data_IF_214531047051
#
_entry.id   IF_214531047051
#
_cell.length_a   1.000
_cell.length_b   1.000
_cell.length_c   1.000
_cell.angle_alpha   90.00
_cell.angle_beta   90.00
_cell.angle_gamma   90.00
#
_symmetry.space_group_name_H-M   'P 1'
#
loop_
_entity.id
_entity.type
_entity.pdbx_description
1 polymer ?
#
# COMPACT_ATOMS: atom_id res chain seq x y z
N UNK A 1 28.03 46.88 -2.96
CA UNK A 1 28.71 45.43 -2.68
C UNK A 1 28.06 44.60 -3.10
N UNK A 2 28.89 44.08 -4.47
CA UNK A 2 28.20 42.88 -5.34
C UNK A 2 29.45 42.00 -5.76
N UNK A 3 30.37 41.15 -4.45
CA UNK A 3 31.12 40.17 -4.94
C UNK A 3 30.62 39.56 -5.92
N UNK A 4 30.91 39.51 -6.79
CA UNK A 4 31.11 38.53 -8.22
C UNK A 4 31.69 37.38 -8.29
N UNK A 5 31.29 36.24 -8.30
CA UNK A 5 32.27 35.01 -7.56
C UNK A 5 33.60 34.83 -8.81
N UNK A 6 34.54 34.62 -8.30
CA UNK A 6 35.43 34.17 -8.38
C UNK A 6 35.56 33.08 -10.16
N UNK A 7 36.55 33.04 -10.58
CA UNK A 7 36.06 31.54 -11.41
C UNK A 7 36.91 30.59 -10.83
N UNK A 8 37.20 30.41 -9.52
CA UNK A 8 37.97 29.54 -8.42
C UNK A 8 36.06 29.04 -7.97
N UNK A 9 35.88 30.02 -7.21
CA UNK A 9 34.39 29.79 -6.60
C UNK A 9 33.32 29.21 -7.32
N UNK A 10 32.88 29.32 -8.85
CA UNK A 10 31.97 28.73 -9.55
C UNK A 10 33.14 27.42 -9.59
N UNK A 11 34.13 26.87 -9.86
CA UNK A 11 34.81 25.36 -10.20
C UNK A 11 34.74 24.81 -8.87
N UNK A 12 34.77 25.45 -7.67
CA UNK A 12 34.68 24.95 -6.58
C UNK A 12 32.77 24.35 -6.19
N UNK A 13 32.43 25.52 -6.36
CA UNK A 13 30.63 24.91 -6.84
C UNK A 13 30.28 23.76 -7.17
N UNK A 14 31.09 23.92 -8.42
CA UNK A 14 30.15 22.80 -9.46
C UNK A 14 31.18 21.36 -8.85
N UNK A 15 32.29 21.46 -8.53
CA UNK A 15 32.90 20.40 -8.30
C UNK A 15 32.11 19.52 -6.53
N UNK A 16 31.81 20.94 -5.99
CA UNK A 16 31.25 20.21 -4.52
C UNK A 16 29.64 19.85 -5.31
N UNK A 17 28.71 20.25 -6.03
CA UNK A 17 27.57 19.71 -6.48
C UNK A 17 27.29 18.46 -6.90
N UNK A 18 28.72 18.37 -8.16
CA UNK A 18 28.83 16.58 -9.06
C UNK A 18 29.06 16.04 -7.89
N UNK A 19 30.21 16.33 -6.92
CA UNK A 19 30.48 15.08 -5.97
C UNK A 19 29.58 15.04 -4.73
N UNK A 20 28.47 16.46 -4.78
CA UNK A 20 27.18 15.41 -3.82
C UNK A 20 26.16 14.84 -4.16
N UNK A 21 25.78 15.17 -5.79
CA UNK A 21 25.26 14.06 -6.91
C UNK A 21 25.85 12.69 -6.68
N UNK A 22 27.06 12.40 -6.91
CA UNK A 22 27.94 11.22 -6.75
C UNK A 22 27.48 10.63 -5.17
N UNK A 23 27.43 11.51 -4.29
CA UNK A 23 27.05 10.86 -3.27
C UNK A 23 25.73 10.26 -2.86
N UNK A 24 24.89 11.01 -3.25
CA UNK A 24 23.47 10.91 -3.34
C UNK A 24 23.12 9.21 -4.47
N UNK A 25 24.13 9.50 -5.96
CA UNK A 25 23.86 8.13 -6.51
C UNK A 25 23.99 6.58 -5.87
N UNK A 26 25.50 6.81 -4.66
CA UNK A 26 25.94 5.87 -4.76
C UNK A 26 25.50 5.01 -3.30
N UNK A 27 24.60 6.27 -2.58
CA UNK A 27 23.60 5.75 -1.41
C UNK A 27 22.52 4.91 -2.20
N UNK A 28 21.80 5.83 -2.96
CA UNK A 28 20.64 4.86 -3.32
C UNK A 28 20.79 4.04 -3.84
N UNK A 29 21.92 3.66 -4.36
CA UNK A 29 22.46 2.44 -5.21
C UNK A 29 22.48 1.49 -4.00
N UNK A 30 23.54 2.14 -3.33
CA UNK A 30 24.06 1.29 -1.40
C UNK A 30 22.46 0.24 -1.23
N UNK A 31 21.56 1.31 -0.80
CA UNK A 31 20.29 1.15 -0.31
C UNK A 31 19.17 -0.11 -1.42
N UNK A 32 18.96 0.23 -2.13
CA UNK A 32 18.89 -0.82 -3.51
C UNK A 32 19.04 -2.14 -3.82
N UNK A 33 20.71 -2.22 -3.69
CA UNK A 33 21.67 -3.30 -3.32
C UNK A 33 21.44 -4.05 -1.96
N UNK A 34 21.53 -3.01 -0.98
CA UNK A 34 21.15 -3.58 0.42
C UNK A 34 19.50 -4.64 0.55
N UNK A 35 18.81 -4.04 -0.25
CA UNK A 35 17.09 -4.18 -0.31
C UNK A 35 17.37 -5.93 -0.96
N UNK A 36 17.76 -5.69 -2.45
CA UNK A 36 17.78 -7.00 -3.34
C UNK A 36 18.64 -7.65 -2.43
N UNK A 37 19.77 -7.67 -1.78
CA UNK A 37 20.40 -9.00 -0.89
C UNK A 37 19.43 -9.18 0.24
N UNK A 38 19.35 -8.27 1.12
CA UNK A 38 17.81 -9.01 1.87
C UNK A 38 16.45 -9.70 1.22
N UNK A 39 16.41 -9.35 0.57
CA UNK A 39 14.99 -10.62 -0.33
C UNK A 39 15.75 -11.46 -0.86
N UNK A 40 16.77 -11.24 -1.19
CA UNK A 40 17.04 -12.58 -2.09
C UNK A 40 17.55 -13.56 -0.44
N UNK A 41 18.48 -13.26 0.34
CA UNK A 41 18.48 -13.77 1.03
C UNK A 41 17.45 -14.38 2.23
N UNK A 42 16.65 -13.75 2.39
CA UNK A 42 14.73 -14.03 2.17
C UNK A 42 14.63 -15.27 1.94
N UNK A 43 14.03 -14.97 0.54
CA UNK A 43 14.36 -15.79 -0.65
C UNK A 43 14.99 -17.44 -0.57
N UNK A 44 16.18 -17.32 -0.77
CA UNK A 44 17.31 -18.48 -0.56
C UNK A 44 16.70 -18.82 0.77
N UNK A 45 16.83 -18.79 1.77
CA UNK A 45 16.50 -19.28 3.18
C UNK A 45 15.11 -20.06 3.18
N UNK A 46 13.87 -19.65 2.51
CA UNK A 46 12.66 -19.96 2.50
C UNK A 46 12.75 -21.53 1.58
N UNK A 47 13.64 -21.01 0.67
CA UNK A 47 13.51 -22.20 -0.86
C UNK A 47 14.50 -23.32 -0.14
N UNK A 48 15.47 -23.09 0.70
CA UNK A 48 16.47 -24.22 1.20
C UNK A 48 15.70 -24.98 1.99
N UNK A 49 15.23 -24.22 3.13
CA UNK A 49 14.29 -24.71 4.05
C UNK A 49 12.90 -25.32 3.67
N UNK A 50 12.08 -25.19 2.73
CA UNK A 50 10.81 -25.25 2.38
C UNK A 50 11.41 -26.97 1.51
N UNK A 51 12.62 -27.09 1.27
CA UNK A 51 13.33 -28.47 0.57
C UNK A 51 13.99 -29.17 1.55
N UNK A 52 14.31 -28.89 2.79
CA UNK A 52 14.70 -29.51 3.82
C UNK A 52 13.49 -30.26 4.89
N UNK A 53 12.59 -29.39 5.19
CA UNK A 53 11.33 -29.79 5.97
C UNK A 53 10.05 -30.00 5.38
N UNK A 54 9.75 -29.80 3.98
CA UNK A 54 8.06 -30.22 4.15
C UNK A 54 7.40 -29.15 5.25
N UNK A 55 7.40 -28.64 6.41
CA UNK A 55 6.86 -28.63 7.85
C UNK A 55 6.52 -27.18 8.01
N UNK A 56 6.44 -25.94 7.07
CA UNK A 56 5.29 -24.40 6.98
C UNK A 56 4.31 -24.69 6.43
N UNK A 57 3.53 -24.49 7.41
CA UNK A 57 2.31 -24.55 6.77
C UNK A 57 1.68 -23.52 6.05
N UNK A 58 1.12 -23.54 4.81
CA UNK A 58 0.07 -22.79 4.09
C UNK A 58 0.62 -20.97 4.07
N UNK A 59 0.66 -20.61 4.94
CA UNK A 59 0.73 -19.14 5.57
C UNK A 59 1.45 -19.04 6.82
N UNK A 60 2.44 -19.76 6.64
CA UNK A 60 4.13 -19.76 8.06
C UNK A 60 3.81 -18.21 7.99
N UNK A 61 4.54 -17.81 8.82
CA UNK A 61 4.84 -16.41 9.60
C UNK A 61 6.29 -16.01 8.50
N UNK A 62 7.33 -16.64 8.10
CA UNK A 62 8.23 -16.23 6.91
C UNK A 62 7.82 -15.72 5.97
N UNK A 63 6.17 -16.88 5.40
CA UNK A 63 6.44 -16.46 3.72
C UNK A 63 5.33 -15.08 4.13
N UNK A 64 4.59 -14.48 5.45
CA UNK A 64 3.50 -13.58 5.26
C UNK A 64 4.76 -12.49 4.88
N UNK A 65 6.18 -12.65 5.90
CA UNK A 65 7.28 -11.22 5.78
C UNK A 65 7.75 -11.28 4.86
N UNK A 66 8.00 -12.25 3.87
CA UNK A 66 8.49 -11.95 2.56
C UNK A 66 7.83 -11.36 1.82
N UNK A 67 6.18 -12.02 1.53
CA UNK A 67 5.59 -11.20 0.92
C UNK A 67 5.82 -9.60 1.07
N UNK A 68 5.46 -9.17 2.41
CA UNK A 68 5.76 -7.62 2.73
C UNK A 68 6.99 -7.39 1.87
N UNK A 69 8.02 -7.98 2.06
CA UNK A 69 9.17 -7.04 1.52
C UNK A 69 9.30 -6.95 0.30
N UNK A 70 8.75 -8.31 -0.53
CA UNK A 70 9.32 -8.76 -1.95
C UNK A 70 8.24 -8.00 -3.10
N UNK A 71 6.78 -7.87 -2.26
CA UNK A 71 5.81 -8.11 -3.12
C UNK A 71 4.75 -6.74 -2.44
N UNK A 72 4.59 -6.55 -1.34
CA UNK A 72 3.68 -5.43 -1.06
C UNK A 72 4.27 -4.34 -0.84
N UNK A 73 5.16 -4.01 -0.27
CA UNK A 73 6.28 -3.09 0.31
C UNK A 73 6.06 -2.19 -1.36
N UNK A 74 6.98 -2.88 -2.25
CA UNK A 74 7.53 -2.02 -3.86
C UNK A 74 6.12 -1.92 -4.26
N UNK A 75 4.73 -2.46 -4.14
CA UNK A 75 3.78 -2.00 -4.98
C UNK A 75 3.22 -0.71 -4.21
N UNK A 76 3.46 -0.78 -2.44
CA UNK A 76 2.94 0.18 -1.55
C UNK A 76 3.91 1.67 -2.15
N UNK A 77 4.74 1.60 -2.26
CA UNK A 77 5.55 2.35 -2.71
C UNK A 77 5.03 3.27 -4.02
N UNK A 78 4.60 2.57 -5.12
CA UNK A 78 4.17 2.76 -6.03
C UNK A 78 2.43 3.73 -5.81
N UNK A 79 1.57 3.10 -5.22
CA UNK A 79 0.38 3.44 -4.17
C UNK A 79 0.40 4.92 -3.72
N UNK A 80 1.57 4.72 -2.86
CA UNK A 80 1.70 6.55 -2.29
C UNK A 80 2.16 7.34 -3.27
N UNK A 81 3.03 7.27 -4.35
CA UNK A 81 3.30 7.78 -5.25
C UNK A 81 1.98 8.86 -6.18
N UNK A 82 1.63 6.88 -6.58
CA UNK A 82 0.32 7.93 -7.27
C UNK A 82 -0.60 8.39 -6.07
N UNK A 83 -0.69 8.56 -5.27
CA UNK A 83 -1.72 9.45 -4.19
C UNK A 83 -1.30 10.77 -4.42
N UNK A 84 0.24 10.85 -3.91
CA UNK A 84 0.80 12.26 -4.05
C UNK A 84 0.77 12.70 -5.27
N UNK A 85 1.17 12.28 -6.43
CA UNK A 85 0.66 12.85 -7.45
C UNK A 85 -0.63 13.37 -8.25
N UNK A 86 -2.00 12.56 -7.70
CA UNK A 86 -2.80 12.68 -8.42
C UNK A 86 -3.36 13.94 -7.64
N UNK A 87 -2.68 14.14 -6.03
CA UNK A 87 -3.15 15.49 -5.34
C UNK A 87 -2.38 16.56 -6.16
N UNK A 88 -1.21 16.37 -6.26
CA UNK A 88 -0.04 17.20 -6.66
C UNK A 88 -0.72 18.14 -8.66
N UNK A 89 -1.50 17.06 -9.18
CA UNK A 89 -2.36 17.30 -10.34
C UNK A 89 -3.56 18.25 -10.21
N UNK A 90 -4.31 18.04 -8.97
CA UNK A 90 -5.66 18.46 -8.50
C UNK A 90 -5.38 19.68 -8.13
N UNK A 91 -4.30 19.87 -7.59
CA UNK A 91 -4.27 21.15 -7.11
C UNK A 91 -3.11 22.46 -7.32
N UNK A 92 -1.98 21.31 -8.35
CA UNK A 92 -1.33 22.53 -9.14
C UNK A 92 -1.41 22.77 -10.85
N UNK A 93 -1.75 24.10 -10.58
CA UNK A 93 -2.57 24.02 -12.24
C UNK A 93 -0.93 24.70 -13.15
N UNK A 94 -0.25 24.54 -12.62
CA UNK A 94 1.22 24.55 -13.48
C UNK A 94 1.82 23.56 -13.39
N UNK A 95 1.54 22.45 -12.86
CA UNK A 95 2.24 21.61 -13.00
C UNK A 95 1.91 20.75 -14.40
N UNK A 96 3.62 20.07 -14.46
CA UNK A 96 3.53 19.26 -16.01
C UNK A 96 3.13 17.95 -15.41
N UNK A 97 1.70 17.96 -16.19
CA UNK A 97 0.74 16.94 -16.32
C UNK A 97 1.46 15.63 -16.51
N UNK A 98 1.94 15.85 -18.10
CA UNK A 98 2.61 14.74 -18.88
C UNK A 98 3.97 14.52 -18.39
N UNK A 99 4.66 15.07 -17.28
CA UNK A 99 5.42 14.37 -17.10
C UNK A 99 5.47 14.08 -15.85
N UNK A 100 4.49 13.87 -15.24
CA UNK A 100 4.11 13.48 -13.67
C UNK A 100 3.51 12.19 -14.18
N UNK A 101 2.48 12.16 -15.28
CA UNK A 101 2.09 10.64 -15.76
C UNK A 101 3.18 9.70 -16.33
N UNK A 102 4.47 10.51 -17.31
CA UNK A 102 5.43 9.62 -17.45
C UNK A 102 6.12 9.21 -16.41
N UNK A 103 6.36 9.63 -15.41
CA UNK A 103 7.13 9.34 -14.79
C UNK A 103 6.45 8.44 -13.71
N UNK A 104 5.25 8.34 -13.61
CA UNK A 104 4.38 7.61 -12.68
C UNK A 104 4.13 5.92 -13.62
N UNK A 105 4.09 6.21 -14.93
CA UNK A 105 3.90 4.83 -15.94
C UNK A 105 5.74 4.42 -15.62
N UNK A 106 6.53 5.21 -15.87
CA UNK A 106 7.40 4.14 -15.36
C UNK A 106 8.23 3.74 -13.90
N UNK A 107 7.54 4.40 -13.26
CA UNK A 107 7.38 3.73 -11.75
C UNK A 107 6.93 2.52 -11.70
N UNK A 108 5.70 2.40 -12.48
CA UNK A 108 4.50 1.09 -12.42
C UNK A 108 4.94 0.34 -13.22
N UNK A 109 6.29 0.18 -14.28
CA UNK A 109 7.09 -0.41 -14.86
C UNK A 109 7.98 -1.41 -14.19
N UNK A 110 8.32 0.11 -13.38
CA UNK A 110 9.81 -0.60 -12.72
C UNK A 110 9.35 -1.44 -11.62
N UNK A 111 7.72 -1.19 -10.97
CA UNK A 111 7.58 -1.94 -9.91
C UNK A 111 7.02 -3.21 -10.54
N UNK A 112 6.50 -3.62 -11.80
CA UNK A 112 5.92 -4.30 -12.54
C UNK A 112 7.30 -5.43 -12.77
N UNK A 113 8.32 -4.90 -13.89
CA UNK A 113 9.08 -5.68 -13.72
C UNK A 113 10.10 -6.50 -12.32
N UNK A 114 10.24 -5.64 -11.83
CA UNK A 114 10.15 -6.13 -10.51
C UNK A 114 9.40 -7.15 -9.52
N UNK A 115 8.13 -6.94 -9.53
CA UNK A 115 7.25 -8.19 -9.23
C UNK A 115 6.76 -9.49 -10.19
N UNK A 116 7.24 -9.14 -11.13
CA UNK A 116 6.94 -10.13 -12.64
C UNK A 116 7.91 -11.45 -12.19
N UNK A 117 9.07 -11.23 -11.96
CA UNK A 117 10.16 -11.98 -11.44
C UNK A 117 10.07 -13.48 -10.34
N UNK A 118 9.02 -12.50 -9.36
CA UNK A 118 9.18 -13.10 -8.25
C UNK A 118 7.51 -14.18 -7.83
N UNK A 119 7.76 -15.24 -7.21
CA UNK A 119 7.37 -16.10 -6.69
C UNK A 119 6.76 -16.68 -5.83
N UNK A 120 5.77 -17.01 -5.41
CA UNK A 120 5.31 -17.46 -4.19
C UNK A 120 5.31 -18.99 -3.70
N UNK A 121 5.52 -19.58 -2.49
CA UNK A 121 5.13 -21.15 -2.69
C UNK A 121 3.88 -21.46 -2.97
N UNK A 122 3.76 -22.62 -3.71
CA UNK A 122 2.28 -23.17 -4.48
C UNK A 122 1.50 -23.61 -2.95
N UNK A 123 2.01 -23.88 -1.53
CA UNK A 123 1.23 -24.13 -0.52
C UNK A 123 0.62 -22.78 -0.50
N UNK A 124 0.90 -21.21 -0.71
CA UNK A 124 0.36 -19.98 -0.19
C UNK A 124 -0.36 -19.84 -1.35
N UNK A 125 -1.66 -20.43 -1.76
CA UNK A 125 -2.42 -19.31 -3.27
C UNK A 125 -2.95 -18.54 -2.89
N UNK A 126 -3.53 -17.78 -1.84
CA UNK A 126 -3.83 -16.73 -1.72
C UNK A 126 -2.65 -15.16 -1.70
N UNK A 127 -1.28 -15.74 -1.58
CA UNK A 127 0.23 -14.96 -2.00
C UNK A 127 0.29 -15.11 -3.19
N UNK A 128 0.23 -16.26 -4.15
CA UNK A 128 0.35 -15.90 -5.50
C UNK A 128 -0.33 -15.55 -6.23
N UNK A 129 -1.76 -15.25 -5.39
CA UNK A 129 -3.01 -14.65 -6.25
C UNK A 129 -2.61 -13.07 -6.05
N UNK A 130 -1.89 -12.68 -4.69
CA UNK A 130 -1.63 -11.08 -4.57
C UNK A 130 -1.13 -10.98 -5.11
N UNK A 131 0.54 -11.87 -5.59
CA UNK A 131 1.26 -11.34 -6.66
C UNK A 131 0.90 -10.96 -7.92
N UNK A 132 -0.20 -12.06 -8.23
CA UNK A 132 -0.28 -11.67 -9.77
C UNK A 132 -1.25 -10.44 -9.84
N UNK A 133 -2.23 -10.22 -9.01
CA UNK A 133 -2.94 -8.97 -9.09
C UNK A 133 -2.32 -8.02 -8.79
N UNK A 134 -1.37 -7.84 -8.08
CA UNK A 134 -0.29 -6.44 -8.01
C UNK A 134 0.54 -6.81 -9.47
N UNK A 135 1.08 -7.33 -10.04
CA UNK A 135 1.38 -7.28 -11.36
C UNK A 135 0.25 -7.06 -12.38
N UNK A 136 -0.80 -7.45 -12.02
CA UNK A 136 -1.94 -6.83 -13.55
C UNK A 136 -2.04 -5.42 -13.11
N UNK A 137 -2.10 -5.21 -12.02
CA UNK A 137 -2.46 -3.61 -11.55
C UNK A 137 -1.27 -2.84 -11.85
N UNK A 138 -0.21 -3.20 -12.01
CA UNK A 138 1.09 -1.84 -12.30
C UNK A 138 0.80 -2.23 -13.73
N UNK A 139 0.73 -3.15 -14.62
CA UNK A 139 0.49 -3.11 -16.04
C UNK A 139 -0.77 -2.56 -16.48
N UNK A 140 -1.74 -2.42 -15.96
CA UNK A 140 -2.86 -2.15 -16.40
C UNK A 140 -2.12 -0.19 -16.11
N UNK A 141 -2.17 0.31 -15.33
CA UNK A 141 -1.30 1.29 -14.80
C UNK A 141 -0.58 2.28 -15.62
N UNK A 142 0.20 1.12 -15.97
CA UNK A 142 1.37 1.66 -16.87
C UNK A 142 0.67 1.69 -18.57
N UNK A 143 0.05 1.20 -18.75
CA UNK A 143 -0.48 1.14 -19.97
C UNK A 143 -1.42 2.60 -20.11
N UNK A 144 -2.71 2.38 -19.17
CA UNK A 144 -3.38 3.55 -18.96
C UNK A 144 -2.73 4.73 -18.83
N UNK A 145 -1.73 5.39 -18.31
CA UNK A 145 -0.55 6.23 -17.92
C UNK A 145 -0.07 6.93 -19.64
N UNK A 146 0.20 5.47 -20.12
CA UNK A 146 0.60 6.19 -21.55
C UNK A 146 -0.32 6.43 -21.93
N UNK A 147 -1.22 5.95 -22.50
CA UNK A 147 -2.90 6.51 -23.15
C UNK A 147 -3.01 7.99 -22.86
N UNK A 148 -3.05 8.46 -21.54
CA UNK A 148 -3.25 9.94 -21.02
C UNK A 148 -1.83 10.69 -21.33
N UNK A 149 -0.15 10.28 -21.36
CA UNK A 149 0.34 11.08 -21.20
C UNK A 149 0.53 12.66 -22.12
N UNK A 150 0.30 12.33 -23.54
CA UNK A 150 0.05 12.68 -24.97
C UNK A 150 -0.87 13.78 -24.72
N UNK A 151 -1.93 14.02 -24.12
CA UNK A 151 -3.33 14.82 -24.03
C UNK A 151 -2.99 15.85 -22.51
N UNK A 152 -2.31 14.89 -21.74
CA UNK A 152 -2.18 15.76 -20.08
C UNK A 152 -2.00 16.68 -20.25
N UNK A 153 -1.15 17.69 -20.84
CA UNK A 153 -0.81 19.05 -20.55
C UNK A 153 -1.77 19.65 -21.40
N UNK A 154 -2.27 19.63 -22.10
CA UNK A 154 -3.82 20.31 -22.89
C UNK A 154 -5.08 20.09 -22.07
N UNK A 155 -5.31 19.43 -20.67
CA UNK A 155 -6.38 19.33 -19.54
C UNK A 155 -6.14 19.66 -18.93
N UNK A 156 -6.92 20.42 -18.00
CA UNK A 156 -6.96 21.01 -16.65
C UNK A 156 -6.57 20.06 -15.48
N UNK A 157 -5.59 19.63 -14.76
CA UNK A 157 -5.56 18.75 -14.09
C UNK A 157 -6.34 18.04 -13.22
N UNK A 158 -7.59 19.02 -12.53
CA UNK A 158 -8.47 18.41 -12.32
C UNK A 158 -9.52 17.16 -12.77
N UNK A 159 -9.75 18.09 -14.28
CA UNK A 159 -10.38 17.32 -15.11
C UNK A 159 -9.36 15.86 -16.01
N UNK A 160 -8.45 16.37 -15.71
CA UNK A 160 -7.62 15.19 -16.28
C UNK A 160 -7.94 13.50 -15.00
N UNK A 161 -7.60 14.26 -14.13
CA UNK A 161 -8.23 12.96 -13.17
C UNK A 161 -9.24 12.15 -13.29
N UNK A 162 -10.46 13.36 -13.16
CA UNK A 162 -11.60 13.06 -13.15
C UNK A 162 -12.04 12.45 -14.73
N UNK A 163 -11.36 12.71 -15.86
CA UNK A 163 -11.60 11.51 -16.73
C UNK A 163 -10.40 10.13 -16.40
N UNK A 164 -9.23 10.07 -16.27
CA UNK A 164 -8.66 9.43 -15.74
C UNK A 164 -9.59 8.24 -14.75
N UNK A 165 -10.27 8.60 -13.62
CA UNK A 165 -11.31 7.60 -13.04
C UNK A 165 -12.26 7.05 -13.77
N UNK A 166 -12.56 7.33 -15.15
CA UNK A 166 -13.58 6.81 -16.13
C UNK A 166 -12.72 5.96 -17.15
N UNK A 167 -11.66 5.70 -17.18
CA UNK A 167 -10.82 4.82 -17.86
C UNK A 167 -10.78 3.58 -17.34
N UNK A 168 -11.11 2.67 -18.70
CA UNK A 168 -11.40 1.47 -18.13
C UNK A 168 -10.20 0.43 -17.80
N UNK A 169 -8.86 0.77 -18.19
CA UNK A 169 -7.72 0.41 -17.88
C UNK A 169 -7.61 0.71 -15.97
N UNK A 170 -7.54 2.25 -16.02
CA UNK A 170 -7.46 2.60 -14.19
C UNK A 170 -8.56 1.93 -13.54
N UNK A 171 -9.58 2.16 -13.94
CA UNK A 171 -10.87 1.32 -12.60
C UNK A 171 -10.63 -0.38 -12.79
N UNK A 172 -9.92 -1.44 -13.70
CA UNK A 172 -9.51 -2.38 -13.86
C UNK A 172 -7.97 -2.58 -12.86
N UNK A 173 -7.17 -1.71 -12.98
CA UNK A 173 -5.84 -2.09 -12.14
C UNK A 173 -6.83 -1.59 -10.57
N UNK A 174 -7.25 -0.36 -10.48
CA UNK A 174 -7.77 -0.88 -8.74
C UNK A 174 -8.78 -1.74 -8.70
N UNK A 175 -8.90 -2.53 -8.80
CA UNK A 175 -9.83 -3.40 -8.88
C UNK A 175 -8.76 -4.93 -8.44
N UNK A 176 -7.70 -5.09 -9.35
CA UNK A 176 -6.92 -5.56 -9.47
C UNK A 176 -6.21 -5.06 -7.59
N UNK A 177 -5.20 -4.22 -7.74
CA UNK A 177 -4.86 -3.45 -6.30
C UNK A 177 -5.50 -3.90 -5.17
N UNK A 178 -7.34 -3.71 -4.80
CA UNK A 178 -8.21 -3.72 -4.28
C UNK A 178 -8.34 -5.13 -3.58
N UNK A 179 -8.37 -6.28 -5.38
CA UNK A 179 -8.23 -7.50 -4.88
C UNK A 179 -6.68 -8.48 -4.05
N UNK A 180 -5.35 -7.68 -4.56
CA UNK A 180 -4.65 -8.23 -4.17
C UNK A 180 -4.01 -8.02 -2.75
N UNK A 181 -4.99 -6.10 -2.56
CA UNK A 181 -4.71 -6.17 -0.54
C UNK A 181 -5.86 -7.10 0.12
N UNK A 182 -7.06 -7.43 -0.81
CA UNK A 182 -7.94 -8.31 0.25
C UNK A 182 -7.45 -9.91 0.87
N UNK A 183 -6.64 -10.52 -0.81
CA UNK A 183 -5.62 -12.20 -0.58
C UNK A 183 -4.91 -11.87 0.95
N UNK A 184 -3.90 -10.78 0.87
CA UNK A 184 -3.17 -10.42 1.96
C UNK A 184 -3.60 -10.38 2.80
N UNK A 185 -4.74 -9.57 3.16
CA UNK A 185 -5.56 -9.68 4.55
C UNK A 185 -5.91 -11.12 4.84
N UNK A 186 -6.62 -11.55 3.78
CA UNK A 186 -7.45 -13.34 4.05
C UNK A 186 -5.85 -14.22 4.18
N UNK A 187 -4.32 -13.96 4.09
CA UNK A 187 -3.38 -14.48 4.25
C UNK A 187 -3.29 -14.48 5.49
N UNK A 188 -3.15 -13.01 6.14
CA UNK A 188 -2.77 -12.87 7.55
C UNK A 188 -3.93 -13.92 8.40
N UNK A 189 -5.61 -13.76 8.05
CA UNK A 189 -6.49 -14.28 8.90
C UNK A 189 -5.59 -16.26 8.83
N UNK A 190 -5.41 -16.55 8.23
CA UNK A 190 -4.82 -17.71 8.03
C UNK A 190 -4.13 -17.87 8.10
N UNK A 191 -2.79 -17.73 8.79
CA UNK A 191 -1.71 -16.95 9.53
C UNK A 191 -2.55 -16.83 11.38
N UNK A 192 -3.16 -16.51 11.18
CA UNK A 192 -3.97 -16.09 12.52
C UNK A 192 -4.58 -17.20 13.06
N UNK A 193 -5.33 -18.59 12.57
CA UNK A 193 -5.88 -19.47 12.95
C UNK A 193 -5.00 -20.44 13.23
N UNK A 194 -3.62 -20.11 12.79
CA UNK A 194 -2.90 -21.33 13.53
C UNK A 194 -2.48 -20.79 14.92
N UNK A 195 -2.30 -19.65 15.13
CA UNK A 195 -1.64 -19.00 16.48
C UNK A 195 -2.66 -18.92 17.45
N UNK A 196 -4.28 -18.45 17.14
CA UNK A 196 -5.43 -18.87 17.59
C UNK A 196 -6.39 -19.29 16.88
N UNK A 197 -6.31 -20.78 18.13
CA UNK A 197 -7.91 -21.88 16.97
C UNK A 197 -9.23 -21.46 17.46
N UNK A 198 -9.21 -20.21 18.68
CA UNK A 198 -10.36 -19.88 19.06
C UNK A 198 -11.02 -18.69 18.05
N UNK A 199 -10.41 -18.02 17.15
CA UNK A 199 -10.45 -16.48 16.04
C UNK A 199 -12.01 -16.84 16.09
N UNK A 200 -12.27 -15.53 16.26
CA UNK A 200 -13.72 -15.30 15.98
C UNK A 200 -13.91 -14.90 14.05
N UNK A 201 -14.45 -15.55 13.57
CA UNK A 201 -14.13 -14.99 12.10
C UNK A 201 -15.65 -14.12 12.28
N UNK A 202 -16.15 -13.76 10.97
CA UNK A 202 -17.35 -12.81 10.48
C UNK A 202 -17.27 -13.28 8.88
N UNK A 203 -18.30 -12.71 8.41
CA UNK A 203 -18.91 -12.89 7.22
C UNK A 203 -18.74 -11.49 6.78
N UNK A 204 -17.04 -11.21 5.53
CA UNK A 204 -17.19 -9.79 5.50
C UNK A 204 -17.68 -8.67 4.41
N UNK A 205 -18.72 -10.36 3.84
CA UNK A 205 -19.68 -10.08 3.07
C UNK A 205 -20.79 -9.01 3.54
N UNK A 206 -21.28 -9.24 4.56
CA UNK A 206 -22.33 -8.65 5.22
C UNK A 206 -22.27 -7.57 6.61
N UNK A 207 -23.24 -6.76 6.37
CA UNK A 207 -23.24 -5.81 7.35
C UNK A 207 -22.69 -6.25 8.91
N UNK A 208 -21.70 -5.45 9.53
CA UNK A 208 -21.49 -6.16 11.44
C UNK A 208 -21.79 -5.00 12.33
N UNK A 209 -22.94 -5.25 12.68
CA UNK A 209 -22.85 -4.39 13.87
C UNK A 209 -22.20 -4.02 14.70
N UNK A 210 -22.44 -2.57 15.34
CA UNK A 210 -20.84 -1.89 15.94
C UNK A 210 -20.58 -2.56 17.61
N UNK A 211 -21.39 -3.61 17.94
CA UNK A 211 -21.11 -4.64 19.17
C UNK A 211 -20.20 -5.46 18.77
N UNK A 212 -20.67 -6.35 17.44
CA UNK A 212 -20.12 -7.47 17.19
C UNK A 212 -18.52 -6.77 16.62
N UNK A 213 -18.48 -5.45 16.27
CA UNK A 213 -16.80 -4.89 15.68
C UNK A 213 -16.36 -4.80 17.28
N UNK A 214 -16.73 -4.26 18.13
CA UNK A 214 -16.19 -3.89 19.14
C UNK A 214 -14.97 -5.64 19.77
N UNK A 215 -15.86 -6.46 19.46
CA UNK A 215 -15.72 -8.33 20.36
C UNK A 215 -14.80 -8.61 19.26
N UNK A 216 -13.90 -8.05 17.78
CA UNK A 216 -13.00 -8.86 16.79
C UNK A 216 -11.62 -8.46 17.15
N UNK A 217 -10.56 -9.41 17.01
CA UNK A 217 -9.38 -8.73 16.67
C UNK A 217 -8.58 -7.52 15.94
N UNK A 218 -7.54 -7.15 15.93
CA UNK A 218 -7.04 -6.51 15.22
C UNK A 218 -7.24 -6.69 13.61
N UNK A 219 -6.79 -8.37 13.20
CA UNK A 219 -6.73 -8.64 12.28
C UNK A 219 -7.85 -8.82 11.58
N UNK A 220 -8.91 -9.48 12.12
CA UNK A 220 -10.22 -9.14 11.40
C UNK A 220 -11.21 -8.75 11.05
N UNK A 221 -11.06 -7.33 11.82
CA UNK A 221 -11.25 -6.17 11.13
C UNK A 221 -10.65 -5.36 10.22
N UNK A 222 -9.40 -5.66 9.82
CA UNK A 222 -8.43 -5.03 8.70
C UNK A 222 -9.10 -6.09 8.05
N UNK A 223 -9.25 -7.87 8.16
CA UNK A 223 -9.56 -8.34 6.90
C UNK A 223 -10.89 -7.84 6.14
N UNK A 224 -12.14 -7.59 7.35
CA UNK A 224 -13.50 -7.44 7.04
C UNK A 224 -13.22 -6.07 6.15
N UNK A 225 -12.30 -5.02 6.77
CA UNK A 225 -12.18 -3.58 5.69
C UNK A 225 -11.70 -3.49 4.71
N UNK A 226 -11.00 -4.75 4.34
CA UNK A 226 -9.89 -5.26 3.40
C UNK A 226 -10.98 -5.53 2.31
N UNK A 227 -11.88 -6.57 2.87
CA UNK A 227 -13.24 -6.74 2.17
C UNK A 227 -14.34 -5.57 1.69
N UNK A 228 -14.61 -4.58 2.60
CA UNK A 228 -14.98 -3.89 2.37
C UNK A 228 -14.74 -2.63 1.21
N UNK A 229 -13.67 -2.44 1.36
CA UNK A 229 -13.20 -1.64 0.16
C UNK A 229 -12.81 -2.12 -1.10
N UNK A 230 -12.75 -3.50 -1.06
CA UNK A 230 -13.15 -4.09 -2.35
C UNK A 230 -13.98 -4.47 -2.97
N UNK A 231 -15.13 -4.49 -2.16
CA UNK A 231 -16.63 -4.56 -3.03
C UNK A 231 -17.42 -3.09 -3.09
N UNK A 232 -16.82 -2.02 -2.11
CA UNK A 232 -17.31 -1.16 -3.15
C UNK A 232 -16.01 -0.22 -3.93
N UNK A 233 -15.09 -1.09 -4.25
CA UNK A 233 -14.41 -0.35 -5.56
C UNK A 233 -13.47 0.93 -4.54
N UNK A 234 -13.79 0.83 -3.44
CA UNK A 234 -12.80 2.23 -3.13
C UNK A 234 -10.97 2.41 -2.39
N UNK A 235 -10.42 2.66 -4.18
CA UNK A 235 -9.37 2.61 -4.26
C UNK A 235 -8.75 4.00 -3.40
N UNK A 236 -8.22 3.78 -1.85
CA UNK A 236 -7.87 5.19 -1.08
C UNK A 236 -6.14 5.14 -0.78
N UNK A 237 -5.93 6.16 0.01
CA UNK A 237 -4.49 6.75 -0.21
C UNK A 237 -4.00 5.84 1.48
N UNK A 238 -5.10 5.78 2.32
CA UNK A 238 -5.20 5.06 3.50
C UNK A 238 -4.83 3.51 3.37
N UNK A 239 -4.55 2.60 4.57
CA UNK A 239 -4.60 1.00 4.42
C UNK A 239 -5.70 0.85 5.07
N UNK A 240 -6.30 -0.25 5.46
CA UNK A 240 -6.89 -1.26 5.95
C UNK A 240 -7.32 -0.77 7.93
N UNK A 241 -5.88 -1.21 7.84
CA UNK A 241 -5.78 -0.73 9.23
C UNK A 241 -6.24 0.96 9.90
N UNK A 242 -5.70 1.95 8.84
CA UNK A 242 -5.57 3.08 9.16
C UNK A 242 -7.50 3.55 9.25
N UNK A 243 -8.12 2.97 8.32
CA UNK A 243 -9.68 2.93 8.43
C UNK A 243 -10.21 1.78 10.22
N UNK A 244 -9.52 0.89 9.76
CA UNK A 244 -10.16 0.20 10.91
C UNK A 244 -10.00 1.28 12.56
N UNK A 245 -8.69 1.46 12.34
CA UNK A 245 -8.32 2.64 13.69
C UNK A 245 -9.49 3.93 13.96
N UNK A 246 -9.73 4.61 12.77
CA UNK A 246 -10.84 5.25 12.87
C UNK A 246 -12.27 4.96 12.95
N UNK A 247 -12.94 4.14 12.80
CA UNK A 247 -14.04 3.24 12.92
C UNK A 247 -13.79 3.03 14.51
N UNK A 248 -12.79 2.05 14.98
CA UNK A 248 -12.66 2.27 16.81
C UNK A 248 -12.74 3.42 17.44
N UNK A 249 -11.61 4.77 17.14
CA UNK A 249 -12.06 6.10 17.67
C UNK A 249 -13.31 6.71 17.81
N UNK A 250 -14.32 6.76 16.58
CA UNK A 250 -16.00 7.05 16.22
C UNK A 250 -16.07 6.16 17.20
N UNK A 251 -16.01 5.06 17.43
CA UNK A 251 -17.11 4.06 18.20
C UNK A 251 -16.75 4.34 19.39
N UNK A 252 -15.80 4.38 20.01
CA UNK A 252 -15.36 4.80 21.43
C UNK A 252 -15.72 6.26 21.94
N UNK A 253 -15.49 7.14 20.63
CA UNK A 253 -15.85 8.40 21.00
C UNK A 253 -17.48 8.85 21.05
N UNK A 254 -18.28 7.91 20.86
CA UNK A 254 -19.55 8.19 20.59
C UNK A 254 -20.36 8.56 19.66
N UNK A 255 -19.69 9.07 18.70
CA UNK A 255 -19.70 9.84 17.58
C UNK A 255 -20.66 9.12 16.69
N UNK A 256 -20.23 7.88 16.62
CA UNK A 256 -21.59 6.48 16.04
C UNK A 256 -22.83 6.45 16.33
N UNK A 257 -22.87 6.79 17.55
CA UNK A 257 -24.10 6.78 18.68
C UNK A 257 -24.57 7.83 18.27
N UNK A 258 -23.95 8.87 18.34
CA UNK A 258 -24.48 10.46 17.87
C UNK A 258 -25.48 10.76 16.66
N UNK A 259 -24.69 10.26 16.21
CA UNK A 259 -25.27 9.89 14.33
C UNK A 259 -26.21 8.95 13.69
N UNK A 260 -26.59 8.09 14.89
CA UNK A 260 -27.62 6.84 15.01
C UNK A 260 -27.37 5.96 14.11
N UNK A 261 -25.78 5.46 13.97
CA UNK A 261 -25.11 4.43 13.12
C UNK A 261 -24.97 3.54 13.60
N UNK A 262 -25.75 2.16 12.83
CA UNK A 262 -26.35 1.03 13.30
C UNK A 262 -25.22 -0.31 13.05
N UNK A 263 -24.16 0.01 11.97
CA UNK A 263 -23.60 -0.50 11.24
C UNK A 263 -21.98 -0.19 10.92
N UNK A 264 -20.82 -1.09 11.17
CA UNK A 264 -19.73 -0.68 10.34
C UNK A 264 -19.90 -0.26 9.37
N UNK A 265 -20.72 -0.56 8.11
CA UNK A 265 -20.56 -0.51 6.76
C UNK A 265 -20.43 1.41 6.87
N UNK A 266 -22.28 1.88 7.56
CA UNK A 266 -22.53 3.35 7.71
C UNK A 266 -21.23 3.82 8.23
N UNK A 267 -20.41 3.23 9.46
CA UNK A 267 -19.40 3.99 9.80
C UNK A 267 -18.64 4.88 8.86
N UNK A 268 -17.86 3.11 7.75
CA UNK A 268 -17.06 3.67 6.62
C UNK A 268 -17.53 4.25 5.73
N UNK A 269 -18.94 4.45 5.18
CA UNK A 269 -19.54 5.60 4.14
C UNK A 269 -19.17 7.09 4.74
N UNK A 270 -19.38 7.01 6.05
CA UNK A 270 -19.03 8.45 6.29
C UNK A 270 -17.38 9.32 6.70
N UNK A 271 -16.80 8.18 7.07
CA UNK A 271 -15.60 8.35 7.01
C UNK A 271 -15.01 8.89 5.58
N UNK A 272 -15.42 7.75 4.77
CA UNK A 272 -14.96 8.27 3.23
C UNK A 272 -15.53 9.41 2.66
N UNK A 273 -16.79 9.67 3.01
CA UNK A 273 -17.64 10.75 2.47
C UNK A 273 -17.04 12.06 3.17
N UNK A 274 -16.20 11.98 4.26
CA UNK A 274 -16.07 13.18 4.85
C UNK A 274 -14.29 13.32 5.00
N UNK A 275 -13.41 12.50 4.09
CA UNK A 275 -12.02 12.32 4.55
C UNK A 275 -11.71 12.40 5.59
N UNK A 276 -12.60 11.53 6.58
CA UNK A 276 -11.94 11.36 7.79
C UNK A 276 -10.88 10.85 8.50
N UNK A 277 -10.49 9.82 7.11
CA UNK A 277 -9.69 8.97 7.73
C UNK A 277 -8.17 9.30 7.04
N UNK A 278 -6.41 9.13 7.28
CA UNK A 278 -5.77 9.50 6.69
C UNK A 278 -5.00 8.45 6.91
N UNK A 279 -3.80 8.34 6.00
CA UNK A 279 -2.66 7.82 5.66
C UNK A 279 -2.14 7.64 7.45
N UNK A 280 -1.74 6.40 7.80
CA UNK A 280 -0.53 6.79 9.21
C UNK A 280 -2.04 6.93 10.62
N UNK A 281 -2.98 6.64 10.23
CA UNK A 281 -3.80 6.88 11.62
C UNK A 281 -3.97 5.94 12.18
N UNK A 282 -3.50 4.74 11.67
CA UNK A 282 -2.82 3.46 12.63
C UNK A 282 -1.62 3.77 13.28
N UNK A 283 -0.24 4.32 12.62
CA UNK A 283 0.81 4.14 13.15
C UNK A 283 0.59 5.40 14.51
N UNK A 284 -0.14 6.49 14.13
CA UNK A 284 -0.25 7.25 15.56
C UNK A 284 -0.97 6.76 16.89
N UNK A 285 -1.36 5.59 16.70
CA UNK A 285 -2.88 5.20 17.60
C UNK A 285 -2.84 4.09 18.10
N UNK A 286 -1.91 3.07 17.60
CA UNK A 286 -1.65 1.57 17.39
C UNK A 286 -1.35 1.19 18.87
N UNK A 287 -0.34 1.85 19.48
CA UNK A 287 -0.12 1.84 20.99
C UNK A 287 -1.14 2.12 21.74
N UNK A 288 -2.10 2.98 21.82
CA UNK A 288 -3.58 3.31 22.45
C UNK A 288 -4.40 1.58 22.23
N UNK A 289 -4.95 1.28 21.36
CA UNK A 289 -5.70 1.00 20.66
C UNK A 289 -5.62 -0.76 20.81
N UNK A 290 -4.28 -0.93 20.49
CA UNK A 290 -3.75 -2.48 19.96
C UNK A 290 -3.22 -3.06 20.80
N UNK A 291 -2.42 -2.50 21.78
CA UNK A 291 -1.05 -3.08 21.94
C UNK A 291 -0.71 -4.67 22.91
N UNK A 292 -2.38 -5.16 22.88
CA UNK A 292 -2.50 -6.49 23.44
C UNK A 292 -2.51 -7.53 22.10
N UNK A 293 -3.08 -7.01 20.87
CA UNK A 293 -3.32 -7.70 19.76
C UNK A 293 -2.20 -8.91 19.41
N UNK A 294 -2.89 -9.90 19.37
CA UNK A 294 -2.00 -11.09 18.65
C UNK A 294 -1.46 -11.09 16.90
N UNK A 295 -0.50 -10.29 16.70
CA UNK A 295 -0.27 -9.75 15.49
C UNK A 295 0.75 -10.28 14.33
N UNK A 296 1.28 -10.88 13.51
CA UNK A 296 2.16 -11.36 12.75
C UNK A 296 3.40 -10.34 12.62
N UNK A 297 4.00 -10.56 12.46
CA UNK A 297 5.80 -9.80 12.73
C UNK A 297 5.72 -9.02 11.62
N UNK A 298 4.53 -8.35 11.24
CA UNK A 298 4.96 -7.40 9.67
C UNK A 298 5.40 -6.22 9.75
N UNK A 299 6.33 -5.48 9.24
CA UNK A 299 6.49 -4.15 9.90
C UNK A 299 5.67 -3.20 9.76
N UNK A 300 4.22 -3.10 9.27
CA UNK A 300 3.53 -2.49 9.31
C UNK A 300 2.61 -2.29 10.65
N UNK A 301 2.55 -2.97 11.45
CA UNK A 301 2.35 -3.38 12.84
C UNK A 301 3.50 -2.75 13.79
N UNK A 302 4.67 -2.99 13.42
CA UNK A 302 5.73 -2.71 14.46
C UNK A 302 6.82 -1.56 14.60
N UNK A 303 6.74 -0.94 13.47
CA UNK A 303 7.23 0.18 12.81
C UNK A 303 6.96 1.52 12.92
N UNK A 304 7.65 1.85 13.94
CA UNK A 304 7.71 3.55 14.51
C UNK A 304 7.58 4.52 13.16
N UNK A 305 6.86 5.79 13.33
CA UNK A 305 7.41 6.89 12.56
C UNK A 305 8.74 7.49 12.77
#
# INVERSE_FOLDING_TARGET
MDKRLTRSDYLFAVTFIFMLVFALGTFFFGLKMGQERSAAKYEELLTKHNEETKQYGAYHQQYLVSYYHTIYQPYREFHKKWFDKMSELESNQSADASLILKDLGKLSKQKYDELSSKTMPDSSPLLQEGLQNYAKSLKLFNEALGNFQAKANSIKGSDLVAEMEKDTYFTEAKKFSLAAQKNYYDAIIKWNETENAQLKHVDVNKPLNLKDWGALSLNVKNDYIAAALAASKNFTSFTPQDLTTRIDEMIASGQSAKMNLANVQQVIEILNATGATRSGDFVRNKSKWYANEVLPQLPFFFSQN
#
